data_IF_741918344891
#
_entry.id   IF_741918344891
#
_cell.length_a   1.000
_cell.length_b   1.000
_cell.length_c   1.000
_cell.angle_alpha   90.00
_cell.angle_beta   90.00
_cell.angle_gamma   90.00
#
_symmetry.space_group_name_H-M   'P 1'
#
loop_
_entity.id
_entity.type
_entity.pdbx_description
1 polymer ?
#
# COMPACT_ATOMS: atom_id res chain seq x y z
N UNK A 1 27.61 0.40 15.98
CA UNK A 1 27.05 -0.99 15.39
C UNK A 1 25.66 -1.00 14.49
N UNK A 2 26.64 -1.73 13.00
CA UNK A 2 26.58 -1.84 12.23
C UNK A 2 24.94 -3.11 12.45
N UNK A 3 24.01 -2.10 12.23
CA UNK A 3 22.44 -3.28 11.52
C UNK A 3 22.92 -4.38 10.73
N UNK A 4 22.49 -5.40 11.04
CA UNK A 4 23.12 -6.93 10.52
C UNK A 4 21.79 -6.43 9.10
N UNK A 5 22.38 -6.44 7.96
CA UNK A 5 21.79 -6.21 6.47
C UNK A 5 20.37 -7.48 6.50
N UNK A 6 20.13 -8.42 7.57
CA UNK A 6 18.95 -9.60 7.31
C UNK A 6 18.37 -8.79 8.50
N UNK A 7 17.99 -8.15 9.68
CA UNK A 7 17.70 -8.16 10.91
C UNK A 7 16.53 -7.07 10.62
N UNK A 8 14.96 -8.30 10.49
CA UNK A 8 13.44 -7.54 10.42
C UNK A 8 13.44 -6.50 11.41
N UNK A 9 12.80 -5.43 10.73
CA UNK A 9 12.44 -3.61 11.84
C UNK A 9 11.14 -3.66 12.48
N UNK A 10 11.37 -4.51 13.63
CA UNK A 10 9.52 -4.52 13.89
C UNK A 10 8.64 -3.64 13.96
N UNK A 11 9.29 -2.42 14.23
CA UNK A 11 7.98 -1.42 13.83
C UNK A 11 7.56 -1.06 12.77
N UNK A 12 8.04 -1.09 11.71
CA UNK A 12 7.65 -1.31 10.63
C UNK A 12 6.65 -2.14 9.82
N UNK A 13 6.77 -3.11 10.63
CA UNK A 13 5.75 -4.52 10.70
C UNK A 13 4.09 -4.05 11.28
N UNK A 14 4.55 -3.34 12.38
CA UNK A 14 3.70 -2.55 13.35
C UNK A 14 2.94 -1.33 12.30
N UNK A 15 3.70 -0.70 11.95
CA UNK A 15 3.18 0.44 10.94
C UNK A 15 2.55 0.09 9.95
N UNK A 16 3.31 -0.98 9.12
CA UNK A 16 2.06 -1.65 7.79
C UNK A 16 0.63 -2.04 8.70
N UNK A 17 1.36 -2.86 9.88
CA UNK A 17 -0.35 -3.17 10.62
C UNK A 17 -1.43 -2.04 10.96
N UNK A 18 -0.70 -0.92 11.37
CA UNK A 18 -1.94 -0.04 11.71
C UNK A 18 -2.12 0.88 10.41
N UNK A 19 -1.67 0.78 9.51
CA UNK A 19 -2.33 1.40 8.07
C UNK A 19 -3.32 0.39 7.65
N UNK A 20 -2.78 -0.92 7.76
CA UNK A 20 -4.15 -1.64 6.93
C UNK A 20 -5.19 -1.62 7.85
N UNK A 21 -5.53 -2.01 8.86
CA UNK A 21 -6.38 -1.52 9.65
C UNK A 21 -7.27 -0.29 9.52
N UNK A 22 -6.54 1.17 9.36
CA UNK A 22 -7.03 2.03 8.50
C UNK A 22 -8.28 1.81 7.15
N UNK A 23 -7.09 1.33 6.46
CA UNK A 23 -7.37 0.79 4.92
C UNK A 23 -8.93 0.09 5.10
N UNK A 24 -9.01 -0.82 6.01
CA UNK A 24 -10.77 -1.94 6.40
C UNK A 24 -11.40 -0.59 7.20
N UNK A 25 -11.05 -0.14 8.00
CA UNK A 25 -12.08 1.06 8.19
C UNK A 25 -12.43 2.08 7.05
N UNK A 26 -11.57 2.36 6.28
CA UNK A 26 -12.05 2.80 5.04
C UNK A 26 -12.88 2.29 4.54
N UNK A 27 -13.20 1.00 4.11
CA UNK A 27 -13.60 0.27 2.98
C UNK A 27 -15.00 -0.48 3.71
N UNK A 28 -15.24 -0.14 5.48
CA UNK A 28 -16.01 -0.31 5.87
C UNK A 28 -17.21 0.85 6.03
N UNK A 29 -16.77 2.13 5.54
CA UNK A 29 -17.22 3.58 6.07
C UNK A 29 -18.08 3.79 6.88
N UNK A 30 -19.57 4.85 6.80
CA UNK A 30 -20.26 4.65 7.97
C UNK A 30 -19.99 5.38 9.36
N UNK A 31 -20.29 4.99 10.30
CA UNK A 31 -19.24 5.86 11.37
C UNK A 31 -18.21 6.44 11.37
N UNK A 32 -17.24 5.32 10.48
CA UNK A 32 -15.62 5.49 10.09
C UNK A 32 -15.32 6.46 9.67
N UNK A 33 -16.22 7.22 8.41
CA UNK A 33 -16.21 8.60 7.80
C UNK A 33 -16.46 9.50 8.41
N UNK A 34 -17.15 9.12 9.66
CA UNK A 34 -17.39 10.69 10.81
C UNK A 34 -16.13 10.67 11.23
N UNK A 35 -15.09 9.89 11.59
CA UNK A 35 -13.61 10.21 12.11
C UNK A 35 -12.45 10.79 10.96
N UNK A 36 -13.05 10.50 9.94
CA UNK A 36 -11.73 10.69 8.77
C UNK A 36 -12.58 12.13 7.94
N UNK A 37 -13.57 13.00 8.85
CA UNK A 37 -14.17 14.16 8.35
C UNK A 37 -13.38 15.32 8.03
N UNK A 38 -12.07 15.39 8.55
CA UNK A 38 -10.93 16.42 8.15
C UNK A 38 -10.05 15.60 7.41
N UNK A 39 -10.06 14.34 6.76
CA UNK A 39 -9.06 13.87 6.17
C UNK A 39 -7.88 13.56 6.24
N UNK A 40 -7.78 13.50 7.85
CA UNK A 40 -6.71 13.47 8.34
C UNK A 40 -6.00 12.07 8.42
N UNK A 41 -6.96 11.42 8.44
CA UNK A 41 -6.58 9.41 8.28
C UNK A 41 -6.45 9.23 6.66
N UNK A 42 -7.11 9.85 5.69
CA UNK A 42 -7.32 9.54 4.40
C UNK A 42 -5.90 10.00 3.95
N UNK A 43 -5.19 11.30 3.96
CA UNK A 43 -4.20 11.93 3.72
C UNK A 43 -2.86 10.90 3.85
N UNK A 44 -2.40 9.94 4.37
CA UNK A 44 -1.32 8.94 4.50
C UNK A 44 -1.66 7.63 4.26
N UNK A 45 -2.73 6.98 4.21
CA UNK A 45 -2.82 5.62 4.26
C UNK A 45 -2.22 5.11 3.37
N UNK A 46 -2.70 5.53 2.23
CA UNK A 46 -1.78 4.93 0.39
C UNK A 46 -0.44 5.26 0.65
N UNK A 47 -0.31 6.34 0.73
CA UNK A 47 1.41 7.01 0.71
C UNK A 47 2.17 6.57 1.33
N UNK A 48 2.06 6.20 2.72
CA UNK A 48 2.86 5.08 3.38
C UNK A 48 3.22 3.95 3.11
N UNK A 49 2.42 3.10 2.15
CA UNK A 49 2.76 1.85 1.91
C UNK A 49 3.84 1.88 0.65
N UNK A 50 3.31 3.31 -0.05
CA UNK A 50 4.68 3.84 -1.19
C UNK A 50 5.82 3.92 -0.69
N UNK A 51 5.99 4.95 0.31
CA UNK A 51 6.91 5.27 1.14
C UNK A 51 7.61 3.95 1.83
N UNK A 52 6.93 2.89 2.57
CA UNK A 52 7.52 2.06 3.36
C UNK A 52 8.26 1.08 2.05
N UNK A 53 7.66 1.25 0.43
CA UNK A 53 8.10 0.23 -0.60
C UNK A 53 9.24 0.80 -0.70
N UNK A 54 9.86 2.32 -0.87
CA UNK A 54 10.96 2.95 -1.21
C UNK A 54 12.13 2.45 0.10
N UNK A 55 11.55 2.43 1.14
CA UNK A 55 12.49 1.77 1.85
C UNK A 55 12.73 0.67 1.56
N UNK A 56 12.51 -0.37 1.70
CA UNK A 56 13.21 -1.59 0.94
C UNK A 56 13.47 -1.63 -0.39
N UNK A 57 13.40 -1.03 -1.18
CA UNK A 57 14.28 -0.84 -2.87
C UNK A 57 15.32 -1.73 -2.73
N UNK A 58 15.41 -2.59 -3.37
CA UNK A 58 16.77 -3.54 -3.89
C UNK A 58 16.63 -3.28 -5.90
N UNK A 59 17.34 -3.17 -6.41
CA UNK A 59 17.60 -2.85 -7.54
C UNK A 59 18.31 -4.42 -8.15
N UNK A 60 18.76 -5.17 -7.62
CA UNK A 60 18.95 -7.01 -7.71
C UNK A 60 19.92 -6.76 -8.77
N UNK A 61 20.26 -7.96 -9.48
CA UNK A 61 20.97 -8.10 -11.40
C UNK A 61 20.25 -7.63 -11.84
N UNK A 62 20.37 -5.99 -12.19
CA UNK A 62 19.96 -5.61 -13.83
C UNK A 62 18.09 -5.84 -13.86
N UNK A 63 17.80 -5.05 -14.55
CA UNK A 63 16.29 -4.87 -14.75
C UNK A 63 15.62 -6.03 -15.08
N UNK A 64 15.64 -6.96 -15.81
CA UNK A 64 14.95 -8.99 -16.10
C UNK A 64 15.15 -8.92 -14.30
N UNK A 65 16.21 -9.10 -14.07
CA UNK A 65 15.97 -10.05 -12.50
C UNK A 65 15.09 -8.76 -11.64
N UNK A 66 14.81 -7.64 -11.50
CA UNK A 66 14.24 -6.84 -10.86
C UNK A 66 12.72 -6.97 -10.97
N UNK A 67 12.59 -7.07 -12.44
CA UNK A 67 11.23 -7.29 -12.83
C UNK A 67 10.39 -8.57 -12.54
N UNK A 68 11.81 -9.80 -12.92
CA UNK A 68 10.66 -11.24 -12.51
C UNK A 68 10.79 -11.28 -10.95
N UNK A 69 11.23 -10.17 -10.17
CA UNK A 69 11.11 -10.24 -8.51
C UNK A 69 9.54 -9.03 -8.44
N UNK A 70 9.64 -8.28 -9.09
CA UNK A 70 8.23 -8.03 -8.96
C UNK A 70 6.89 -8.00 -9.10
N UNK A 71 6.98 -8.80 -10.26
CA UNK A 71 5.94 -9.51 -10.87
C UNK A 71 5.54 -11.06 -10.05
N UNK A 72 6.78 -11.42 -9.43
CA UNK A 72 6.21 -12.79 -7.85
C UNK A 72 5.96 -12.04 -6.99
N UNK A 73 6.03 -10.98 -6.46
CA UNK A 73 5.30 -10.37 -5.43
C UNK A 73 4.16 -9.17 -5.38
N UNK A 74 4.25 -8.71 -6.61
CA UNK A 74 3.17 -7.78 -6.79
C UNK A 74 2.00 -8.66 -7.98
N UNK A 75 2.55 -8.61 -9.34
CA UNK A 75 1.57 -8.96 -10.12
C UNK A 75 0.95 -10.48 -9.81
N UNK A 76 1.88 -11.76 -9.34
CA UNK A 76 1.04 -12.75 -9.29
C UNK A 76 0.02 -12.42 -8.55
N UNK A 77 0.18 -11.85 -7.29
CA UNK A 77 -0.77 -12.08 -6.38
C UNK A 77 -2.07 -11.33 -6.64
N UNK A 78 -2.03 -10.18 -7.74
CA UNK A 78 -2.56 -9.39 -8.39
C UNK A 78 -3.39 -10.31 -9.00
N UNK A 79 -3.11 -10.92 -10.20
CA UNK A 79 -3.84 -11.86 -11.06
C UNK A 79 -4.74 -12.49 -9.97
N UNK A 80 -3.59 -13.04 -9.09
CA UNK A 80 -4.82 -14.73 -8.40
C UNK A 80 -5.87 -14.04 -7.54
N UNK A 81 -5.95 -12.93 -7.33
CA UNK A 81 -7.05 -12.21 -6.30
C UNK A 81 -8.12 -11.76 -7.43
N UNK A 82 -7.59 -11.24 -8.46
CA UNK A 82 -8.36 -10.40 -9.25
C UNK A 82 -9.15 -11.25 -9.93
N UNK A 83 -8.84 -12.30 -10.55
CA UNK A 83 -9.60 -13.67 -11.24
C UNK A 83 -10.07 -14.33 -10.52
N UNK A 84 -9.92 -14.44 -8.88
CA UNK A 84 -10.16 -15.28 -8.13
C UNK A 84 -11.87 -14.23 -7.52
N UNK A 85 -11.70 -13.32 -7.45
CA UNK A 85 -12.99 -12.70 -7.24
C UNK A 85 -13.54 -12.46 -8.36
N UNK A 86 -13.50 -12.16 -9.19
CA UNK A 86 -14.35 -12.29 -10.57
C UNK A 86 -14.78 -13.73 -10.42
N UNK A 87 -14.13 -15.03 -10.30
CA UNK A 87 -14.59 -16.17 -10.21
C UNK A 87 -15.50 -16.48 -9.20
N UNK A 88 -15.39 -16.14 -8.03
CA UNK A 88 -16.27 -16.00 -6.81
C UNK A 88 -17.46 -15.58 -7.25
N UNK A 89 -17.85 -14.31 -7.89
CA UNK A 89 -18.54 -13.28 -8.20
C UNK A 89 -19.67 -13.91 -9.32
N UNK A 90 -18.85 -14.50 -10.35
CA UNK A 90 -19.57 -15.41 -11.11
C UNK A 90 -20.18 -16.26 -10.91
N UNK A 91 -20.03 -17.43 -9.85
CA UNK A 91 -20.32 -18.28 -9.26
C UNK A 91 -21.57 -18.11 -8.65
N UNK A 92 -21.08 -16.61 -7.21
CA UNK A 92 -22.61 -16.46 -6.97
C UNK A 92 -23.53 -15.68 -7.50
N UNK A 93 -23.44 -15.36 -8.75
CA UNK A 93 -24.28 -14.34 -9.78
C UNK A 93 -25.08 -15.81 -10.58
N UNK A 94 -24.42 -16.84 -10.36
CA UNK A 94 -25.58 -18.25 -10.94
C UNK A 94 -26.43 -18.90 -10.34
N UNK A 95 -25.85 -18.74 -8.91
CA UNK A 95 -26.75 -19.68 -7.79
C UNK A 95 -27.68 -18.98 -7.05
N UNK A 96 -27.25 -17.66 -6.99
CA UNK A 96 -28.24 -16.59 -6.88
C UNK A 96 -28.23 -15.07 -7.63
N UNK A 97 -28.85 -15.57 -8.83
CA UNK A 97 -28.83 -13.48 -9.38
C UNK A 97 -29.24 -12.51 -8.93
N UNK A 98 -30.20 -12.75 -8.03
CA UNK A 98 -30.91 -11.58 -7.57
C UNK A 98 -29.60 -10.55 -6.02
N UNK A 99 -28.69 -11.47 -6.60
CA UNK A 99 -27.26 -10.75 -5.12
C UNK A 99 -26.39 -9.58 -6.04
N UNK A 100 -26.34 -9.60 -7.10
CA UNK A 100 -25.99 -8.41 -8.17
C UNK A 100 -26.83 -8.26 -8.65
N UNK A 101 -27.11 -6.56 -8.68
CA UNK A 101 -27.99 -5.90 -9.70
C UNK A 101 -27.95 -5.96 -11.58
N UNK A 102 -26.52 -6.47 -11.76
CA UNK A 102 -26.04 -6.67 -13.36
C UNK A 102 -25.81 -8.10 -13.57
N UNK A 103 -25.83 -8.70 -14.78
CA UNK A 103 -25.37 -9.69 -14.78
C UNK A 103 -23.47 -9.83 -14.84
N UNK A 104 -23.01 -11.10 -14.86
CA UNK A 104 -21.42 -10.78 -14.48
C UNK A 104 -21.00 -11.27 -16.23
N UNK A 105 -20.31 -10.53 -17.12
CA UNK A 105 -19.91 -10.61 -17.87
C UNK A 105 -18.29 -10.83 -17.95
N UNK A 106 -17.76 -11.50 -18.89
CA UNK A 106 -16.28 -11.51 -19.23
C UNK A 106 -15.39 -10.50 -19.54
N UNK A 107 -16.24 -9.46 -19.99
CA UNK A 107 -16.11 -8.49 -20.29
C UNK A 107 -15.30 -7.16 -18.72
N UNK A 108 -15.34 -7.90 -17.54
CA UNK A 108 -15.50 -7.10 -16.93
C UNK A 108 -13.57 -7.24 -16.43
N UNK A 109 -13.38 -8.50 -16.89
CA UNK A 109 -11.72 -8.67 -16.87
C UNK A 109 -11.00 -7.57 -17.50
N UNK A 110 -11.86 -7.00 -18.10
CA UNK A 110 -10.94 -6.52 -18.77
C UNK A 110 -10.88 -4.78 -19.15
N UNK A 111 -11.75 -4.34 -18.11
CA UNK A 111 -11.56 -3.13 -17.04
C UNK A 111 -10.18 -2.21 -16.48
N UNK A 112 -9.66 -3.43 -16.29
CA UNK A 112 -8.41 -2.89 -15.85
C UNK A 112 -7.83 -2.10 -16.70
N UNK A 113 -7.61 -2.27 -18.07
CA UNK A 113 -7.28 -1.61 -18.95
C UNK A 113 -8.23 -0.19 -19.41
N UNK A 114 -8.96 -0.04 -18.90
CA UNK A 114 -9.93 1.01 -19.00
C UNK A 114 -9.87 1.91 -17.44
N UNK A 115 -9.05 2.89 -17.78
CA UNK A 115 -8.88 4.04 -16.87
C UNK A 115 -8.51 3.19 -15.25
N UNK A 116 -9.49 3.86 -13.97
CA UNK A 116 -9.51 3.21 -12.93
C UNK A 116 -10.46 2.03 -12.51
N UNK A 117 -10.86 2.01 -13.58
CA UNK A 117 -11.64 0.51 -13.35
C UNK A 117 -11.46 -0.80 -12.86
N UNK A 118 -11.91 -1.54 -11.72
CA UNK A 118 -11.63 -2.75 -11.24
C UNK A 118 -12.63 -3.56 -11.19
N UNK A 119 -12.84 -5.16 -11.01
CA UNK A 119 -13.68 -5.63 -10.69
C UNK A 119 -14.35 -4.89 -9.53
N UNK A 120 -15.53 -4.23 -9.24
CA UNK A 120 -16.33 -3.65 -7.91
C UNK A 120 -16.02 -4.71 -6.33
N UNK A 121 -15.85 -5.87 -6.98
CA UNK A 121 -15.98 -7.07 -6.15
C UNK A 121 -15.00 -7.15 -4.87
N UNK A 122 -13.59 -6.58 -5.31
CA UNK A 122 -12.36 -6.48 -5.13
C UNK A 122 -11.49 -5.25 -5.28
N UNK A 123 -11.80 -3.94 -5.38
CA UNK A 123 -10.85 -2.72 -5.40
C UNK A 123 -9.54 -2.59 -5.07
N UNK A 124 -10.03 -2.77 -3.74
CA UNK A 124 -8.63 -2.92 -3.21
C UNK A 124 -7.10 -3.24 -3.49
N UNK A 125 -7.31 -4.44 -4.71
CA UNK A 125 -6.15 -4.67 -4.61
C UNK A 125 -5.29 -4.24 -6.34
N UNK A 126 -6.17 -2.64 -6.49
CA UNK A 126 -5.62 -1.46 -7.45
C UNK A 126 -3.88 -1.52 -6.83
N UNK A 127 -3.87 -1.46 -5.91
CA UNK A 127 -2.63 -1.15 -4.93
C UNK A 127 -1.83 -1.46 -5.25
N UNK A 128 -1.30 -2.92 -5.77
CA UNK A 128 -0.61 -3.94 -5.95
C UNK A 128 0.21 -3.58 -7.65
N UNK A 129 -1.14 -3.10 -8.30
CA UNK A 129 -0.60 -3.15 -9.65
C UNK A 129 0.31 -1.67 -9.54
N UNK A 130 -0.41 -0.74 -9.06
CA UNK A 130 -0.02 1.01 -8.97
C UNK A 130 1.34 0.51 -8.01
N UNK A 131 1.80 -0.15 -7.18
CA UNK A 131 3.08 -0.31 -6.48
C UNK A 131 3.77 -0.76 -7.69
N UNK A 132 3.50 -1.96 -8.47
CA UNK A 132 4.35 -2.20 -9.34
C UNK A 132 5.01 -1.51 -10.65
N UNK A 133 4.24 -0.35 -10.96
CA UNK A 133 4.11 0.57 -12.00
C UNK A 133 5.14 1.31 -11.09
N UNK A 134 5.00 2.05 -9.64
CA UNK A 134 5.56 2.72 -8.93
C UNK A 134 7.21 2.03 -8.86
N UNK A 135 7.50 1.09 -8.91
CA UNK A 135 8.89 0.41 -8.31
C UNK A 135 9.52 0.28 -10.01
N UNK A 136 8.66 0.03 -11.15
CA UNK A 136 9.36 0.47 -12.48
C UNK A 136 9.62 1.76 -12.82
N UNK A 137 8.87 2.68 -12.64
CA UNK A 137 9.45 4.25 -12.69
C UNK A 137 10.48 4.73 -11.48
N UNK A 138 10.64 4.31 -10.73
CA UNK A 138 11.64 4.39 -9.98
C UNK A 138 13.02 3.56 -10.88
N UNK A 139 12.72 2.57 -10.80
CA UNK A 139 13.81 1.75 -11.08
C UNK A 139 14.33 2.74 -12.71
N UNK A 140 13.58 3.17 -13.67
CA UNK A 140 14.22 3.87 -14.79
C UNK A 140 15.16 4.64 -14.06
N UNK A 141 15.16 5.43 -13.03
CA UNK A 141 15.32 6.75 -12.46
C UNK A 141 17.02 6.84 -11.78
N UNK A 142 16.58 5.84 -10.76
CA UNK A 142 17.29 5.38 -9.34
C UNK A 142 18.67 5.27 -9.82
N UNK A 143 19.44 4.97 -11.34
CA UNK A 143 20.87 4.94 -11.31
C UNK A 143 21.28 6.45 -11.33
N UNK A 144 20.69 7.25 -11.51
CA UNK A 144 20.81 8.66 -11.75
C UNK A 144 21.65 9.66 -10.49
N UNK A 145 20.91 8.31 -9.56
CA UNK A 145 21.52 8.89 -8.04
C UNK A 145 23.18 9.56 -7.98
N UNK A 146 23.50 8.62 -8.80
CA UNK A 146 25.46 8.83 -8.39
C UNK A 146 26.32 9.78 -9.17
N UNK A 147 25.08 9.46 -10.17
CA UNK A 147 25.87 10.88 -11.68
C UNK A 147 25.46 12.40 -11.68
N UNK A 148 23.79 11.96 -11.56
CA UNK A 148 23.18 13.25 -11.54
C UNK A 148 21.92 13.25 -10.43
N UNK A 149 22.07 13.44 -9.43
CA UNK A 149 21.28 13.15 -8.19
C UNK A 149 20.01 14.46 -8.23
N UNK A 150 20.74 15.76 -8.32
CA UNK A 150 19.97 16.79 -9.16
C UNK A 150 18.96 16.48 -10.34
N UNK A 151 19.27 15.72 -10.79
CA UNK A 151 18.34 15.68 -12.28
C UNK A 151 17.24 14.26 -11.50
N UNK A 152 18.21 13.13 -10.81
CA UNK A 152 16.65 12.06 -10.58
C UNK A 152 15.91 12.85 -9.55
N UNK A 153 16.17 14.20 -8.56
CA UNK A 153 15.42 14.65 -8.49
C UNK A 153 14.15 15.80 -9.23
N UNK A 154 14.59 16.33 -9.68
CA UNK A 154 13.85 16.59 -11.08
C UNK A 154 12.97 16.13 -11.81
N UNK A 155 13.08 14.55 -12.06
CA UNK A 155 12.41 13.42 -12.69
C UNK A 155 11.54 13.31 -11.93
N UNK A 156 11.75 13.06 -10.28
CA UNK A 156 10.61 12.63 -9.30
C UNK A 156 9.87 14.05 -9.17
N UNK A 157 9.95 15.07 -8.84
CA UNK A 157 9.07 15.95 -8.95
C UNK A 157 8.32 16.15 -9.83
N UNK A 158 8.88 16.18 -11.80
CA UNK A 158 8.41 16.44 -12.37
C UNK A 158 6.94 15.40 -12.96
N UNK A 159 7.53 13.94 -12.72
CA UNK A 159 6.60 12.97 -12.74
C UNK A 159 5.03 12.96 -11.94
N UNK A 160 5.62 13.33 -10.53
CA UNK A 160 4.65 13.61 -9.42
C UNK A 160 4.32 14.70 -9.77
N UNK A 161 4.49 15.93 -10.27
CA UNK A 161 3.64 16.70 -10.64
C UNK A 161 2.30 16.52 -11.90
N UNK A 162 3.09 15.49 -12.85
CA UNK A 162 2.18 15.33 -14.26
C UNK A 162 1.40 14.21 -13.22
N UNK A 163 1.50 13.26 -12.79
CA UNK A 163 0.80 12.59 -12.20
C UNK A 163 -0.53 13.21 -11.30
N UNK A 164 -0.35 14.20 -10.51
CA UNK A 164 -1.36 15.16 -9.73
C UNK A 164 -2.02 15.62 -10.77
N UNK A 165 -1.51 16.35 -11.55
CA UNK A 165 -2.32 17.58 -12.22
C UNK A 165 -3.53 16.68 -13.48
N UNK A 166 -2.72 15.11 -14.11
CA UNK A 166 -3.59 14.40 -14.67
C UNK A 166 -4.59 13.95 -13.98
N UNK A 167 -4.77 13.94 -12.75
CA UNK A 167 -5.75 13.39 -11.74
C UNK A 167 -6.96 14.80 -11.43
N UNK A 168 -6.07 15.97 -10.95
CA UNK A 168 -6.83 17.11 -11.72
C UNK A 168 -7.52 17.11 -12.60
N UNK A 169 -6.88 16.88 -13.47
CA UNK A 169 -7.67 17.09 -15.18
C UNK A 169 -9.15 15.82 -15.22
N UNK A 170 -9.16 14.71 -14.40
CA UNK A 170 -9.61 13.50 -14.21
C UNK A 170 -9.47 12.78 -15.75
N UNK A 171 -7.87 13.15 -16.28
CA UNK A 171 -7.12 12.04 -17.32
C UNK A 171 -6.91 10.76 -16.52
N UNK A 172 -7.62 9.87 -17.06
CA UNK A 172 -7.08 8.75 -16.13
C UNK A 172 -6.17 7.50 -17.44
N UNK A 173 -5.10 6.97 -17.02
CA UNK A 173 -4.28 6.56 -17.39
C UNK A 173 -4.43 4.64 -17.37
N UNK A 174 -4.33 3.84 -18.32
CA UNK A 174 -4.40 2.52 -17.99
C UNK A 174 -3.40 2.32 -17.38
N UNK A 175 -4.24 1.04 -16.05
CA UNK A 175 -3.33 0.12 -15.43
C UNK A 175 -2.95 1.26 -13.99
N UNK A 176 -3.44 2.09 -13.45
CA UNK A 176 -3.19 3.27 -12.56
C UNK A 176 -1.65 3.98 -13.19
N UNK A 177 -1.02 4.22 -14.52
CA UNK A 177 0.27 4.82 -14.59
C UNK A 177 0.28 5.86 -13.60
N UNK A 178 -1.01 7.27 -13.85
CA UNK A 178 -0.88 8.17 -13.16
C UNK A 178 -0.75 8.54 -11.82
N UNK A 179 -1.76 6.96 -11.54
CA UNK A 179 -1.67 7.20 -10.10
C UNK A 179 0.13 7.21 -9.30
N UNK A 180 0.54 6.39 -10.23
CA UNK A 180 1.47 5.70 -9.54
C UNK A 180 2.59 7.00 -9.63
N UNK A 181 2.58 7.55 -10.74
CA UNK A 181 3.52 8.75 -10.88
C UNK A 181 3.48 9.89 -9.90
N UNK A 182 1.78 9.85 -9.49
CA UNK A 182 1.75 10.91 -8.28
C UNK A 182 2.74 10.39 -6.75
N UNK A 183 2.27 8.95 -7.10
CA UNK A 183 3.14 8.18 -5.68
C UNK A 183 4.34 8.39 -5.95
N UNK A 184 5.36 8.48 -7.01
CA UNK A 184 6.92 8.40 -6.97
C UNK A 184 7.02 8.89 -6.20
N UNK A 185 6.90 10.68 -5.32
CA UNK A 185 7.73 11.09 -4.38
C UNK A 185 7.92 10.42 -2.95
N UNK A 186 6.40 10.07 -3.08
CA UNK A 186 6.53 8.84 -1.39
C UNK A 186 7.55 8.11 -1.26
N UNK A 187 7.71 7.06 -2.64
CA UNK A 187 8.50 6.25 -2.83
C UNK A 187 10.06 6.43 -2.75
N UNK A 188 10.34 7.39 -3.76
CA UNK A 188 11.65 7.88 -3.58
C UNK A 188 12.06 8.68 -2.07
N UNK A 189 11.14 9.28 -1.19
CA UNK A 189 11.67 9.70 -0.46
C UNK A 189 11.65 8.61 0.45
N UNK A 190 10.97 7.34 0.69
CA UNK A 190 11.14 6.15 2.05
C UNK A 190 13.01 5.27 1.37
N UNK A 191 13.33 5.53 -0.37
CA UNK A 191 14.20 5.32 -0.21
C UNK A 191 15.32 5.85 0.28
N UNK A 192 15.28 7.49 0.26
CA UNK A 192 15.99 8.05 0.81
C UNK A 192 16.35 7.93 2.10
N UNK A 193 14.95 7.82 3.17
CA UNK A 193 15.50 7.79 4.18
C UNK A 193 15.56 6.51 4.80
N UNK A 194 16.16 5.49 4.40
CA UNK A 194 17.30 4.05 4.75
C UNK A 194 18.17 4.56 5.07
N UNK A 195 18.77 5.51 4.03
CA UNK A 195 20.95 6.29 4.16
C UNK A 195 20.52 6.84 6.01
N UNK A 196 19.40 7.19 6.51
CA UNK A 196 19.26 8.07 8.15
C UNK A 196 19.40 6.57 9.13
N UNK A 197 19.83 6.05 9.53
CA UNK A 197 20.32 4.78 10.77
C UNK A 197 19.28 5.41 11.53
N UNK A 198 19.46 6.92 11.99
CA UNK A 198 18.75 6.94 13.26
C UNK A 198 17.23 7.25 13.29
N UNK A 199 16.97 7.09 12.40
CA UNK A 199 15.22 6.77 11.53
C UNK A 199 14.88 5.39 11.61
N UNK A 200 15.54 4.41 11.51
CA UNK A 200 15.26 2.67 11.25
C UNK A 200 15.45 2.10 12.59
N UNK A 201 16.59 2.46 12.61
CA UNK A 201 17.28 2.21 14.11
C UNK A 201 17.10 2.87 15.30
N UNK A 202 17.32 2.34 16.53
CA UNK A 202 17.36 3.03 17.87
C UNK A 202 18.33 3.95 18.27
N UNK A 203 17.88 5.20 18.47
CA UNK A 203 18.87 6.23 18.34
C UNK A 203 18.52 6.98 19.93
N UNK A 204 19.09 6.79 20.89
CA UNK A 204 18.76 7.94 21.76
C UNK A 204 18.28 8.79 22.07
N UNK A 205 19.50 10.16 21.52
CA UNK A 205 19.06 11.56 20.89
C UNK A 205 18.09 11.23 19.79
N UNK A 206 17.28 10.95 18.96
CA UNK A 206 16.63 11.10 18.19
C UNK A 206 15.40 10.29 18.75
N UNK A 207 15.61 9.72 19.55
CA UNK A 207 14.59 8.92 19.72
C UNK A 207 12.95 9.93 21.45
N UNK A 208 14.64 10.32 22.04
CA UNK A 208 13.76 11.89 23.27
C UNK A 208 12.90 12.65 21.90
N UNK A 209 13.54 12.82 21.52
CA UNK A 209 12.40 14.30 20.17
C UNK A 209 11.51 13.70 19.30
N UNK A 210 11.00 12.18 19.39
CA UNK A 210 9.80 11.72 18.63
C UNK A 210 8.61 12.51 18.91
N UNK A 211 8.65 12.80 20.37
CA UNK A 211 7.17 13.27 20.79
C UNK A 211 6.66 14.91 20.32
N UNK A 212 7.82 15.74 20.43
CA UNK A 212 7.76 16.48 19.58
C UNK A 212 7.51 16.97 18.30
N UNK A 213 8.70 15.82 17.20
CA UNK A 213 7.96 15.58 15.99
C UNK A 213 6.72 15.32 15.51
N UNK A 214 6.57 14.20 16.54
CA UNK A 214 4.81 13.97 16.23
C UNK A 214 3.76 15.00 16.20
N UNK A 215 4.02 15.66 17.55
CA UNK A 215 3.38 16.79 17.86
C UNK A 215 3.22 18.02 16.51
N UNK A 216 4.58 18.38 16.13
CA UNK A 216 4.64 18.56 15.08
C UNK A 216 3.79 17.93 14.00
N UNK A 217 3.75 17.25 13.40
CA UNK A 217 3.55 16.66 12.20
C UNK A 217 1.61 16.80 12.39
N UNK A 218 1.22 16.03 13.63
CA UNK A 218 0.28 16.68 14.07
C UNK A 218 -0.46 18.05 13.64
N UNK A 219 0.34 19.20 14.05
CA UNK A 219 0.02 20.48 13.66
C UNK A 219 0.03 20.78 12.24
N UNK A 220 1.10 20.53 11.97
CA UNK A 220 0.70 20.41 10.33
C UNK A 220 0.07 19.49 9.53
N UNK A 221 -0.31 18.87 9.31
CA UNK A 221 -1.77 18.09 9.57
C UNK A 221 -2.74 18.57 9.40
N UNK A 222 -3.05 18.95 10.76
CA UNK A 222 -4.55 19.73 11.11
C UNK A 222 -4.64 21.38 9.99
N UNK A 223 -2.94 22.03 9.57
CA UNK A 223 -3.35 23.25 8.72
C UNK A 223 -3.40 22.64 7.19
N UNK A 224 -3.10 21.33 7.03
CA UNK A 224 -2.65 20.64 5.84
C UNK A 224 -3.89 19.94 5.47
N UNK A 225 -4.31 18.83 6.11
CA UNK A 225 -4.93 17.95 5.99
C UNK A 225 -6.25 17.97 4.85
N UNK A 226 -6.32 17.43 3.74
CA UNK A 226 -6.61 17.26 2.81
C UNK A 226 -7.38 16.15 1.85
N UNK A 227 -8.62 15.99 1.17
CA UNK A 227 -9.35 14.63 0.78
C UNK A 227 -8.22 13.82 -0.38
N UNK A 228 -7.83 13.27 -0.17
CA UNK A 228 -7.20 12.24 -0.79
C UNK A 228 -7.26 11.13 -1.38
N UNK A 229 -8.05 11.27 -2.22
CA UNK A 229 -8.47 9.99 -3.16
C UNK A 229 -7.40 9.44 -4.39
N UNK A 230 -6.79 8.33 -3.28
CA UNK A 230 -5.79 7.89 -4.44
C UNK A 230 -5.84 6.91 -5.42
N UNK A 231 -6.92 5.96 -5.16
CA UNK A 231 -7.60 5.15 -5.77
C UNK A 231 -8.16 5.66 -7.39
N UNK A 232 -8.83 7.28 -7.22
CA UNK A 232 -9.20 7.78 -8.33
C UNK A 232 -8.07 8.80 -8.94
N UNK A 233 -7.41 9.22 -8.41
CA UNK A 233 -6.10 10.33 -8.12
C UNK A 233 -6.71 11.61 -8.28
N UNK A 234 -7.91 11.74 -7.39
CA UNK A 234 -8.57 12.57 -7.08
C UNK A 234 -8.43 13.66 -5.60
N UNK A 235 -7.55 14.76 -5.80
CA UNK A 235 -7.62 15.52 -4.88
C UNK A 235 -8.20 16.88 -3.98
N UNK A 236 -8.56 17.22 -3.15
CA UNK A 236 -9.65 18.19 -3.10
C UNK A 236 -8.27 19.79 -2.60
N UNK A 237 -7.22 19.24 -2.48
CA UNK A 237 -5.97 20.41 -2.13
C UNK A 237 -5.34 20.90 -3.46
N UNK A 238 -4.42 21.66 -3.36
CA UNK A 238 -3.23 22.11 -3.84
C UNK A 238 -2.33 20.99 -3.62
N UNK A 239 -1.08 20.55 -4.29
CA UNK A 239 0.15 19.81 -4.68
C UNK A 239 0.57 20.11 -3.24
N UNK A 240 1.02 21.16 -2.82
CA UNK A 240 1.46 21.60 -1.69
C UNK A 240 0.91 20.68 -0.72
N UNK A 241 -0.26 21.16 0.05
CA UNK A 241 -1.28 20.74 0.31
C UNK A 241 -0.73 19.19 0.88
N UNK A 242 -1.58 18.65 -0.25
CA UNK A 242 -1.49 16.66 -0.68
C UNK A 242 0.06 16.30 0.13
N UNK A 243 1.01 16.77 -0.37
CA UNK A 243 2.17 15.99 -0.21
C UNK A 243 2.78 16.64 1.10
N UNK A 244 2.61 17.94 1.89
CA UNK A 244 2.67 17.81 2.96
C UNK A 244 2.04 17.21 4.08
N UNK A 245 0.42 16.88 4.05
CA UNK A 245 -0.19 16.55 4.73
C UNK A 245 0.39 14.60 4.79
N UNK A 246 0.57 14.38 3.46
CA UNK A 246 0.65 13.03 3.84
C UNK A 246 2.43 12.46 4.06
N UNK A 247 2.86 13.47 3.91
CA UNK A 247 4.67 13.31 4.86
C UNK A 247 4.58 13.43 5.97
N UNK A 248 3.64 14.54 6.61
CA UNK A 248 3.25 14.97 7.84
C UNK A 248 2.51 13.24 8.86
N UNK A 249 2.01 12.74 7.60
CA UNK A 249 0.53 11.75 8.54
C UNK A 249 2.10 10.50 8.45
N UNK A 250 2.70 10.31 7.65
CA UNK A 250 3.90 9.11 7.24
C UNK A 250 4.95 8.82 8.64
N UNK A 251 5.03 10.38 9.10
CA UNK A 251 6.27 10.77 9.66
C UNK A 251 5.55 10.20 10.88
N UNK A 252 4.72 10.93 11.52
CA UNK A 252 3.82 10.79 12.26
C UNK A 252 3.58 9.49 12.96
N UNK A 253 3.00 8.57 11.86
CA UNK A 253 2.71 7.32 12.01
C UNK A 253 3.50 6.21 12.43
N UNK A 254 5.09 6.63 11.27
CA UNK A 254 6.23 5.78 11.88
C UNK A 254 7.06 6.29 12.97
N UNK A 255 6.57 7.53 13.55
CA UNK A 255 7.14 7.68 15.12
C UNK A 255 6.55 7.28 15.80
N UNK A 256 5.70 7.08 16.32
CA UNK A 256 4.37 6.75 17.05
C UNK A 256 4.57 5.01 17.35
N UNK A 257 5.20 4.04 16.23
CA UNK A 257 5.20 2.67 15.94
C UNK A 257 6.50 2.59 16.72
N UNK A 258 7.39 3.30 16.15
CA UNK A 258 9.05 3.18 16.53
C UNK A 258 8.95 3.63 18.09
N UNK A 259 8.14 4.22 18.83
CA UNK A 259 8.08 4.31 20.19
C UNK A 259 7.43 3.27 21.12
N UNK A 260 6.79 3.17 20.13
CA UNK A 260 5.70 1.41 20.56
C UNK A 260 6.65 0.18 20.47
N UNK A 261 7.37 0.41 19.71
CA UNK A 261 8.31 -1.03 19.01
C UNK A 261 7.56 -2.55 18.32
N UNK A 262 6.54 -2.83 19.28
CA UNK A 262 6.23 -4.07 18.66
C UNK A 262 4.50 -4.06 19.32
N UNK A 263 3.15 -4.63 19.25
CA UNK A 263 2.20 -5.20 19.08
C UNK A 263 2.07 -6.38 18.37
N UNK A 264 1.77 -7.35 18.88
CA UNK A 264 1.87 -8.71 18.32
C UNK A 264 0.70 -9.20 17.42
N UNK A 265 -0.23 -9.10 17.62
CA UNK A 265 -1.26 -9.12 16.40
C UNK A 265 -1.34 -7.60 15.81
N UNK A 266 -0.97 -6.65 15.93
CA UNK A 266 -1.19 -5.67 14.75
C UNK A 266 0.10 -5.61 13.66
N UNK A 267 1.09 -5.79 14.50
CA UNK A 267 2.84 -6.57 13.53
C UNK A 267 2.18 -7.87 12.78
N UNK A 268 1.80 -9.07 13.51
CA UNK A 268 1.52 -10.02 12.37
C UNK A 268 0.46 -9.61 11.18
N UNK A 269 -0.38 -8.71 11.41
CA UNK A 269 -1.12 -8.20 10.52
C UNK A 269 -0.23 -6.98 9.05
N UNK A 270 0.44 -6.46 9.72
CA UNK A 270 1.14 -5.74 8.92
C UNK A 270 2.48 -6.61 8.27
N UNK A 271 2.60 -7.74 9.13
CA UNK A 271 3.98 -8.82 8.04
C UNK A 271 3.09 -9.40 7.01
N UNK A 272 1.64 -9.55 7.08
CA UNK A 272 1.00 -9.93 5.79
C UNK A 272 -0.07 -9.43 4.95
N UNK A 273 0.14 -7.98 5.29
CA UNK A 273 -0.66 -7.07 4.50
C UNK A 273 -1.04 -7.17 3.56
N UNK A 274 -0.69 -7.64 2.81
CA UNK A 274 -1.34 -8.36 1.13
C UNK A 274 -2.11 -9.22 1.24
N UNK A 275 -2.03 -10.63 2.55
CA UNK A 275 -3.17 -11.44 2.21
C UNK A 275 -4.65 -10.31 2.96
N UNK A 276 -4.57 -9.53 3.93
CA UNK A 276 -5.72 -8.36 4.24
C UNK A 276 -6.26 -7.17 3.33
N UNK A 277 -4.86 -7.19 2.65
CA UNK A 277 -5.36 -6.36 1.64
C UNK A 277 -6.45 -6.77 0.50
N UNK A 278 -5.53 -8.17 -0.04
CA UNK A 278 -6.58 -8.70 -0.82
C UNK A 278 -7.77 -9.66 -0.34
N UNK A 279 -8.29 -9.76 0.49
CA UNK A 279 -9.38 -10.17 0.94
C UNK A 279 -10.67 -9.55 2.09
N UNK A 280 -10.34 -8.41 2.30
CA UNK A 280 -10.88 -7.98 3.32
C UNK A 280 -12.14 -6.85 2.21
N UNK A 281 -11.78 -6.79 0.93
CA UNK A 281 -12.90 -6.17 0.27
C UNK A 281 -13.97 -7.44 -0.08
N UNK A 282 -13.99 -8.17 -0.76
CA UNK A 282 -15.28 -9.27 -1.02
C UNK A 282 -15.36 -9.79 0.88
N UNK A 283 -14.73 -10.30 1.98
CA UNK A 283 -14.92 -10.69 3.00
C UNK A 283 -16.14 -9.59 3.60
N UNK A 284 -16.22 -8.06 3.71
CA UNK A 284 -16.92 -6.86 3.79
C UNK A 284 -17.86 -6.68 3.03
N UNK A 285 -18.43 -7.09 1.62
CA UNK A 285 -19.46 -7.36 0.65
C UNK A 285 -20.31 -8.08 1.20
N UNK A 286 -19.72 -9.29 1.71
CA UNK A 286 -20.90 -10.25 1.73
C UNK A 286 -21.09 -10.40 3.83
N UNK A 287 -20.09 -9.58 4.45
CA UNK A 287 -20.57 -9.75 6.09
C UNK A 287 -21.47 -8.04 5.98
N UNK A 288 -21.45 -7.19 5.43
CA UNK A 288 -21.79 -5.61 5.49
C UNK A 288 -23.22 -5.92 5.43
N UNK A 289 -24.07 -6.49 4.65
CA UNK A 289 -25.66 -6.50 4.39
C UNK A 289 -26.19 -7.57 5.74
N UNK A 290 -25.30 -8.66 6.19
CA UNK A 290 -25.56 -9.78 7.03
C UNK A 290 -25.24 -9.01 8.48
N UNK A 291 -24.16 -7.79 8.88
CA UNK A 291 -24.53 -7.57 10.06
C UNK A 291 -25.96 -6.47 10.20
N UNK A 292 -25.54 -5.75 9.45
CA UNK A 292 -26.37 -4.34 9.01
C UNK A 292 -27.87 -5.19 9.45
N UNK A 293 -28.03 -6.09 9.11
CA UNK A 293 -29.26 -7.23 9.75
C UNK A 293 -29.81 -7.14 11.09
N UNK A 294 -28.43 -7.68 11.70
CA UNK A 294 -28.97 -7.68 13.50
C UNK A 294 -28.29 -6.12 14.26
N UNK A 295 -27.83 -5.26 13.54
CA UNK A 295 -26.96 -4.56 14.21
C UNK A 295 -26.77 -3.57 13.23
N UNK A 296 -28.73 -2.81 14.37
CA UNK A 296 -28.73 -1.23 13.73
C UNK A 296 -27.89 0.16 13.95
N UNK A 297 -27.27 0.30 15.24
CA UNK A 297 -26.41 1.38 15.73
C UNK A 297 -25.10 1.42 14.39
N UNK A 298 -24.93 2.55 13.98
CA UNK A 298 -23.67 2.64 13.42
C UNK A 298 -22.68 2.33 13.49
N UNK A 299 -21.97 2.98 15.20
CA UNK A 299 -20.71 2.55 15.75
C UNK A 299 -20.40 1.02 15.99
N UNK A 300 -21.62 0.44 16.34
CA UNK A 300 -21.83 -1.27 16.71
C UNK A 300 -21.31 -1.87 15.61
N UNK A 301 -22.16 -1.23 14.66
CA UNK A 301 -22.11 -2.14 13.49
C UNK A 301 -20.66 -1.98 13.12
N UNK A 302 -19.79 -0.87 13.07
CA UNK A 302 -18.41 -0.78 11.93
C UNK A 302 -17.11 -1.20 13.00
N UNK A 303 -17.77 -1.41 13.89
CA UNK A 303 -16.72 -1.89 15.48
C UNK A 303 -16.99 -3.52 15.13
N UNK A 304 -18.31 -3.54 14.96
CA UNK A 304 -18.65 -5.42 14.67
C UNK A 304 -17.64 -5.60 13.05
N UNK A 305 -18.13 -5.03 12.42
CA UNK A 305 -17.29 -5.47 10.94
C UNK A 305 -15.87 -5.20 11.07
N UNK A 306 -15.17 -4.58 11.84
CA UNK A 306 -13.73 -4.65 11.54
C UNK A 306 -13.23 -6.18 12.60
N UNK A 307 -13.76 -5.75 13.68
CA UNK A 307 -13.41 -6.89 14.36
C UNK A 307 -13.25 -8.11 14.18
N UNK A 308 -14.18 -8.84 13.20
CA UNK A 308 -14.48 -9.53 12.47
C UNK A 308 -14.12 -9.69 11.32
N UNK A 309 -13.78 -9.05 10.23
CA UNK A 309 -13.14 -8.74 9.05
C UNK A 309 -11.79 -9.12 9.77
N UNK A 310 -10.91 -8.30 10.66
CA UNK A 310 -9.88 -8.82 11.08
C UNK A 310 -9.39 -10.28 11.67
N UNK A 311 -10.13 -10.47 11.95
CA UNK A 311 -10.14 -12.22 12.79
C UNK A 311 -10.32 -13.18 12.12
N UNK A 312 -11.14 -13.15 10.91
CA UNK A 312 -11.19 -13.99 9.43
C UNK A 312 -9.66 -13.83 8.63
N UNK A 313 -9.46 -12.44 8.39
CA UNK A 313 -7.97 -12.33 8.04
C UNK A 313 -6.84 -12.86 8.43
N UNK A 314 -7.11 -12.63 10.04
CA UNK A 314 -6.00 -13.55 10.78
C UNK A 314 -5.65 -15.37 10.72
N UNK A 315 -7.58 -15.32 10.66
CA UNK A 315 -7.42 -16.95 11.01
C UNK A 315 -7.13 -17.53 9.26
N UNK A 316 -7.54 -16.43 8.28
CA UNK A 316 -7.26 -17.53 6.94
C UNK A 316 -5.73 -17.24 6.41
N UNK A 317 -4.70 -16.00 7.21
CA UNK A 317 -3.29 -16.28 6.89
C UNK A 317 -2.58 -17.52 7.00
N UNK A 318 -2.53 -18.55 7.79
CA UNK A 318 -1.56 -19.61 7.75
C UNK A 318 -2.47 -20.29 7.05
N UNK A 319 -3.42 -20.49 6.32
CA UNK A 319 -3.84 -21.36 5.39
C UNK A 319 -3.52 -20.72 4.05
N UNK A 320 -3.35 -19.42 3.56
CA UNK A 320 -2.87 -19.11 2.49
C UNK A 320 -1.47 -19.38 2.37
N UNK A 321 -0.91 -18.88 3.55
CA UNK A 321 0.60 -19.28 3.81
C UNK A 321 1.15 -20.63 3.25
N UNK A 322 0.47 -21.87 3.68
CA UNK A 322 0.57 -23.12 3.99
C UNK A 322 0.76 -23.52 2.72
N UNK A 323 -1.11 -23.47 1.68
CA UNK A 323 -1.67 -23.79 0.46
C UNK A 323 -1.16 -22.82 -0.69
N UNK A 324 -0.77 -21.85 -0.39
CA UNK A 324 -1.00 -20.98 -1.71
C UNK A 324 0.41 -19.83 -1.52
N UNK A 325 1.48 -20.24 -1.20
CA UNK A 325 2.46 -19.59 -0.59
C UNK A 325 3.11 -18.25 -1.58
N UNK A 326 3.19 -18.53 -2.85
CA UNK A 326 3.03 -18.00 -4.32
C UNK A 326 2.43 -16.74 -4.19
N UNK A 327 1.15 -17.16 -4.08
CA UNK A 327 0.21 -16.07 -4.51
C UNK A 327 -0.06 -14.97 -3.64
N UNK A 328 0.52 -14.79 -2.14
CA UNK A 328 0.72 -14.35 -1.19
C UNK A 328 2.19 -14.05 -1.15
N UNK A 329 2.61 -13.72 -1.93
CA UNK A 329 4.05 -13.19 -2.43
C UNK A 329 5.41 -13.78 -1.27
N UNK A 330 4.87 -14.86 -0.87
CA UNK A 330 6.11 -15.62 0.36
C UNK A 330 6.77 -16.56 -0.19
N UNK A 331 6.86 -16.83 -1.43
CA UNK A 331 7.78 -17.56 -2.40
C UNK A 331 7.56 -17.44 -4.19
N UNK A 332 8.33 -17.38 -4.53
CA UNK A 332 8.57 -17.00 -6.04
C UNK A 332 8.01 -18.35 -7.24
N UNK A 333 7.01 -17.56 -7.74
CA UNK A 333 6.55 -18.92 -8.78
C UNK A 333 7.72 -19.02 -9.85
N UNK A 334 8.16 -17.51 -10.21
CA UNK A 334 9.00 -17.23 -11.74
C UNK A 334 10.37 -17.74 -11.28
N UNK A 335 11.57 -18.34 -11.31
CA UNK A 335 12.48 -18.31 -10.67
C UNK A 335 13.46 -17.25 -12.05
N UNK A 336 14.33 -16.72 -11.67
CA UNK A 336 15.50 -15.77 -12.46
C UNK A 336 16.42 -17.10 -12.77
N UNK A 337 17.24 -17.63 -13.91
CA UNK A 337 18.22 -17.94 -13.79
C UNK A 337 19.32 -17.36 -13.42
N UNK A 338 19.62 -17.40 -12.38
CA UNK A 338 21.18 -17.11 -11.73
C UNK A 338 22.25 -17.42 -13.08
N UNK A 339 22.53 -16.50 -13.85
CA UNK A 339 24.04 -16.43 -14.54
C UNK A 339 24.81 -16.36 -13.31
N UNK A 340 25.82 -17.17 -13.44
CA UNK A 340 26.74 -17.44 -12.14
C UNK A 340 27.89 -16.77 -13.03
N UNK A 341 27.88 -15.29 -13.17
CA UNK A 341 29.68 -15.28 -13.67
C UNK A 341 29.53 -14.43 -12.13
N UNK A 342 30.49 -15.07 -11.53
CA UNK A 342 31.39 -14.99 -10.35
C UNK A 342 32.05 -13.40 -10.46
N UNK A 343 31.34 -12.78 -9.77
CA UNK A 343 31.70 -11.27 -9.19
C UNK A 343 31.83 -10.61 -8.15
N UNK A 344 32.44 -11.34 -7.40
CA UNK A 344 32.20 -10.72 -5.56
C UNK A 344 31.96 -9.24 -5.36
N UNK A 345 32.09 -8.42 -6.01
CA UNK A 345 32.57 -7.03 -6.08
C UNK A 345 31.56 -6.22 -5.74
N UNK A 346 29.90 -6.71 -6.07
CA UNK A 346 28.86 -5.71 -5.38
C UNK A 346 27.63 -5.70 -4.36
N UNK A 347 27.92 -6.78 -3.86
CA UNK A 347 27.64 -6.81 -2.09
C UNK A 347 27.73 -5.73 -0.91
N UNK A 348 29.31 -5.32 -0.82
CA UNK A 348 29.95 -4.84 -0.12
C UNK A 348 29.56 -3.34 -0.23
N UNK A 349 29.11 -2.53 -0.92
CA UNK A 349 28.71 -1.15 -1.10
C UNK A 349 27.40 -0.69 -1.10
N UNK A 350 26.81 -1.07 -0.41
CA UNK A 350 25.19 -0.80 -0.02
C UNK A 350 24.60 -0.49 1.00
#
# INVERSE_FOLDING_TARGET
MEGNPGKRIDFVDLTKGVCIILVVMAHIGGAFDKLDKDSMLSCFRMPLYFFISGVFFKSYEGLLGFIVRKINKLIIPFLFFYLSAFLLKYIIWKIAPGVFQLPVSWKELLVVFHGHDLIKFNPPIWFLLTLFNCNILFYLIHFLREKHLPLMFALTLLIGCTGFYLGKLQIELPLYIDISMTALPFYVAGFWIRRYNFFLFPSHRFDKLIPVFVLLALVVMYFTATTLGMRTNNYSGNIFQVYVAAFAGIFMIMLLCKKVKRLKVISYLGRYSIITLSIHGPILHFLGPLVARYIHNDWAQAIALLLITLSICILLTPVFLKVIPQMVAQKDLLKVKQNHTNNPSYEDKQ
#
